data_IF_004676825239
#
_entry.id   IF_004676825239
#
_cell.length_a   1.000
_cell.length_b   1.000
_cell.length_c   1.000
_cell.angle_alpha   90.00
_cell.angle_beta   90.00
_cell.angle_gamma   90.00
#
_symmetry.space_group_name_H-M   'P 1'
#
loop_
_entity.id
_entity.type
_entity.pdbx_description
1 polymer ?
#
# COMPACT_ATOMS: atom_id res chain seq x y z
N UNK A 1 -27.20 0.07 12.22
CA UNK A 1 -28.49 0.41 10.53
C UNK A 1 -26.86 -0.11 9.90
N UNK A 2 -26.74 -1.27 8.83
CA UNK A 2 -26.39 -1.01 7.39
C UNK A 2 -25.64 -0.24 6.69
N UNK A 3 -24.51 0.38 6.54
CA UNK A 3 -24.12 1.75 5.79
C UNK A 3 -22.88 1.53 4.62
N UNK A 4 -23.31 1.91 3.44
CA UNK A 4 -22.11 1.58 2.25
C UNK A 4 -21.22 2.93 2.66
N UNK A 5 -19.90 3.12 2.03
CA UNK A 5 -19.03 3.84 2.25
C UNK A 5 -18.46 4.49 0.75
N UNK A 6 -18.48 5.33 0.93
CA UNK A 6 -17.76 5.94 -0.71
C UNK A 6 -16.93 6.44 -0.60
N UNK A 7 -15.36 6.07 -1.16
CA UNK A 7 -14.51 6.59 -0.95
C UNK A 7 -13.57 7.16 -1.87
N UNK A 8 -13.34 8.13 -2.05
CA UNK A 8 -12.72 9.65 -2.64
C UNK A 8 -11.56 8.98 -2.77
N UNK A 9 -10.55 8.26 -3.56
CA UNK A 9 -8.84 7.77 -3.26
C UNK A 9 -8.46 8.95 -4.40
N UNK A 10 -9.74 9.66 -5.14
CA UNK A 10 -8.64 10.23 -6.07
C UNK A 10 -8.34 11.58 -5.66
N UNK A 11 -9.14 12.29 -4.67
CA UNK A 11 -9.48 13.55 -4.09
C UNK A 11 -8.85 13.44 -2.81
N UNK A 12 -8.69 12.41 -2.19
CA UNK A 12 -8.23 12.32 -0.53
C UNK A 12 -7.14 13.38 -0.52
N UNK A 13 -7.04 13.92 1.00
CA UNK A 13 -5.95 14.57 1.40
C UNK A 13 -5.20 13.38 1.85
N UNK A 14 -3.78 13.57 1.39
CA UNK A 14 -2.75 12.73 2.21
C UNK A 14 -1.69 13.04 3.09
N UNK A 15 -0.85 12.17 4.13
CA UNK A 15 -0.29 12.51 4.80
C UNK A 15 0.84 11.79 4.40
N UNK A 16 2.16 12.22 4.85
CA UNK A 16 3.68 11.65 5.05
C UNK A 16 3.55 10.08 5.48
N UNK A 17 4.12 8.85 4.92
CA UNK A 17 4.44 7.70 5.18
C UNK A 17 5.69 7.03 5.14
N UNK A 18 6.19 8.00 5.90
CA UNK A 18 7.81 7.53 5.48
C UNK A 18 8.09 5.97 5.38
N UNK A 19 8.86 5.88 4.17
CA UNK A 19 9.36 4.23 4.26
C UNK A 19 10.54 4.63 4.82
N UNK A 20 10.53 3.34 6.15
CA UNK A 20 11.85 3.47 6.51
C UNK A 20 13.37 3.10 6.06
N UNK A 21 14.71 4.10 6.34
CA UNK A 21 15.72 4.14 5.51
C UNK A 21 16.08 3.17 5.28
N UNK A 22 16.01 2.34 6.28
CA UNK A 22 16.93 0.74 5.75
C UNK A 22 16.61 -0.37 4.75
N UNK A 23 15.00 0.12 4.55
CA UNK A 23 14.34 -0.66 3.63
C UNK A 23 14.37 -0.23 1.98
N UNK A 24 14.72 1.01 2.20
CA UNK A 24 15.46 1.35 0.87
C UNK A 24 16.37 1.13 -0.01
N UNK A 25 16.17 0.63 -0.66
CA UNK A 25 16.90 0.26 -1.86
C UNK A 25 17.80 1.16 -2.84
N UNK A 26 17.14 1.97 -3.37
CA UNK A 26 17.33 2.71 -4.35
C UNK A 26 16.42 4.15 -4.18
N UNK A 27 17.09 5.08 -5.10
CA UNK A 27 16.62 6.57 -4.99
C UNK A 27 15.83 7.37 -3.88
N UNK A 28 15.16 8.02 -3.50
CA UNK A 28 14.41 8.84 -2.89
C UNK A 28 12.83 8.60 -2.76
N UNK A 29 12.10 7.47 -2.32
CA UNK A 29 11.07 7.19 -2.63
C UNK A 29 10.46 8.36 -2.02
N UNK A 30 9.03 8.12 -1.80
CA UNK A 30 8.47 9.71 -0.91
C UNK A 30 6.71 8.50 -0.68
N UNK A 31 6.71 7.84 0.23
CA UNK A 31 5.01 8.20 0.45
C UNK A 31 4.52 8.83 1.13
N UNK A 32 3.31 8.74 0.54
CA UNK A 32 1.80 9.22 1.50
C UNK A 32 0.61 8.49 1.75
N UNK A 33 -0.06 8.80 2.70
CA UNK A 33 -1.39 7.59 2.63
C UNK A 33 -2.43 8.44 3.35
N UNK A 34 -3.78 7.94 2.98
CA UNK A 34 -4.67 8.41 4.04
C UNK A 34 -5.30 7.20 4.17
N UNK A 35 -5.65 6.98 5.29
CA UNK A 35 -6.69 5.62 5.87
C UNK A 35 -8.03 6.07 5.86
N UNK A 36 -9.04 5.97 5.01
CA UNK A 36 -10.24 6.37 4.31
C UNK A 36 -11.43 5.73 5.50
N UNK A 37 -11.36 4.39 5.67
CA UNK A 37 -12.05 3.69 6.79
C UNK A 37 -11.38 2.15 7.20
N UNK A 38 -11.83 2.26 8.62
CA UNK A 38 -11.28 1.40 9.32
C UNK A 38 -12.25 0.52 10.33
N UNK A 39 -12.25 -1.12 10.72
CA UNK A 39 -12.96 -1.35 11.93
C UNK A 39 -12.75 -0.91 13.06
N UNK A 40 -13.57 -1.28 14.37
CA UNK A 40 -13.60 -0.90 15.30
C UNK A 40 -12.62 -1.52 16.03
N UNK A 41 -11.55 -2.66 15.22
CA UNK A 41 -10.41 -3.14 15.98
C UNK A 41 -9.77 -3.03 15.84
N UNK A 42 -9.67 -2.26 14.27
CA UNK A 42 -8.34 -1.86 13.44
C UNK A 42 -7.43 -2.98 12.65
N UNK A 43 -8.32 -4.07 12.69
CA UNK A 43 -8.09 -5.22 11.75
C UNK A 43 -8.17 -4.47 10.12
N UNK A 44 -9.46 -4.53 10.29
CA UNK A 44 -9.39 -4.47 8.37
C UNK A 44 -9.48 -2.56 8.58
N UNK A 45 -8.73 -2.29 7.11
CA UNK A 45 -9.04 -0.70 7.05
C UNK A 45 -8.55 -0.78 5.18
N UNK A 46 -8.86 0.26 5.04
CA UNK A 46 -8.53 0.81 3.49
C UNK A 46 -8.33 2.29 3.00
N UNK A 47 -7.93 2.38 1.99
CA UNK A 47 -7.77 4.18 1.64
C UNK A 47 -6.77 3.82 0.50
N UNK A 48 -5.61 5.06 0.37
CA UNK A 48 -5.04 5.37 -1.06
C UNK A 48 -3.52 5.55 -0.02
N UNK A 49 -2.78 5.19 -1.11
CA UNK A 49 -1.12 5.03 -0.82
C UNK A 49 -0.57 5.50 -1.99
N UNK A 50 0.38 6.61 -1.93
CA UNK A 50 0.71 7.51 -3.04
C UNK A 50 2.59 7.51 -2.99
N UNK A 51 3.30 7.15 -4.00
CA UNK A 51 4.51 6.85 -4.25
C UNK A 51 5.43 7.24 -4.82
N UNK A 52 6.47 7.79 -4.92
CA UNK A 52 7.09 8.41 -5.69
C UNK A 52 8.26 7.39 -6.42
N UNK A 53 8.86 7.84 -7.24
CA UNK A 53 9.85 6.64 -7.91
C UNK A 53 10.96 6.48 -7.10
N UNK A 54 11.46 5.26 -6.56
CA UNK A 54 12.98 4.72 -5.83
C UNK A 54 12.37 3.09 -5.83
N UNK A 55 12.82 2.34 -5.14
CA UNK A 55 12.50 1.14 -4.24
C UNK A 55 13.34 0.54 -3.13
N UNK A 56 12.25 -0.31 -2.87
CA UNK A 56 12.23 -0.27 -1.16
C UNK A 56 11.29 -1.73 -0.58
N UNK A 57 11.57 -2.43 0.06
CA UNK A 57 11.35 -3.67 0.51
C UNK A 57 9.97 -3.38 1.60
N UNK A 58 8.92 -3.77 1.77
CA UNK A 58 7.64 -3.63 2.51
C UNK A 58 6.81 -5.27 3.07
N UNK A 59 6.90 -5.44 4.41
CA UNK A 59 6.53 -6.30 4.29
C UNK A 59 4.69 -6.30 4.99
N UNK A 60 4.60 -7.77 4.30
CA UNK A 60 3.05 -7.50 3.77
C UNK A 60 2.22 -8.10 5.00
N UNK A 61 1.09 -7.18 5.42
CA UNK A 61 -0.73 -8.17 5.62
C UNK A 61 -1.60 -8.55 4.49
N UNK A 62 -1.90 -8.80 4.78
CA UNK A 62 -3.21 -9.16 3.66
C UNK A 62 -3.73 -7.62 3.35
N UNK A 63 -2.98 -8.18 1.72
CA UNK A 63 -3.38 -6.59 1.31
C UNK A 63 -3.89 -6.61 -0.11
N UNK A 64 -5.10 -6.26 -0.45
CA UNK A 64 -5.49 -5.94 -1.87
C UNK A 64 -5.00 -4.54 -2.43
N UNK A 65 -4.75 -4.52 -3.37
CA UNK A 65 -4.33 -3.35 -4.03
C UNK A 65 -4.74 -3.09 -5.43
N UNK A 66 -5.37 -1.87 -5.85
CA UNK A 66 -5.70 -1.63 -7.23
C UNK A 66 -4.75 -0.37 -7.62
N UNK A 67 -3.86 -0.44 -8.62
CA UNK A 67 -3.13 0.72 -9.06
C UNK A 67 -4.28 1.70 -10.05
N UNK A 68 -4.44 2.74 -9.33
CA UNK A 68 -5.09 3.65 -10.30
C UNK A 68 -4.52 4.53 -11.04
N UNK A 69 -2.82 4.96 -10.68
CA UNK A 69 -1.74 5.53 -11.74
C UNK A 69 -0.33 5.12 -11.19
N UNK A 70 0.15 5.11 -12.60
CA UNK A 70 1.75 4.47 -12.44
C UNK A 70 1.77 3.54 -12.78
N UNK A 71 3.38 2.98 -12.55
CA UNK A 71 3.46 1.75 -12.89
C UNK A 71 4.70 1.15 -11.73
N UNK A 72 4.96 0.03 -11.16
CA UNK A 72 5.42 -0.75 -10.36
C UNK A 72 5.78 -1.87 -10.48
N UNK A 73 7.18 -2.59 -10.42
CA UNK A 73 7.35 -4.17 -10.27
C UNK A 73 7.27 -4.64 -9.04
N UNK A 74 6.55 -5.40 -8.24
CA UNK A 74 6.40 -6.51 -6.89
C UNK A 74 7.27 -7.35 -7.11
N UNK A 75 8.43 -7.84 -6.42
CA UNK A 75 8.98 -9.11 -5.96
C UNK A 75 8.85 -9.55 -4.87
N UNK A 76 8.15 -10.54 -4.44
CA UNK A 76 7.73 -11.06 -3.31
C UNK A 76 9.16 -12.09 -3.22
N UNK A 77 9.66 -12.17 -1.60
CA UNK A 77 10.99 -12.82 -1.67
C UNK A 77 10.43 -14.78 -2.07
N UNK A 78 11.75 -14.78 -2.71
CA UNK A 78 11.15 -16.24 -3.50
C UNK A 78 10.34 -16.30 -4.23
N UNK A 79 9.65 -15.78 -4.59
CA UNK A 79 8.93 -15.39 -6.11
C UNK A 79 9.22 -14.72 -7.03
N UNK A 80 7.98 -14.51 -8.30
CA UNK A 80 8.53 -14.30 -9.26
C UNK A 80 7.81 -12.76 -9.75
N UNK A 81 8.65 -11.93 -10.34
CA UNK A 81 7.56 -10.01 -10.41
C UNK A 81 6.85 -10.51 -11.06
N UNK A 82 5.95 -9.33 -10.63
CA UNK A 82 4.91 -8.78 -11.19
C UNK A 82 4.95 -7.21 -11.58
N UNK A 83 4.21 -7.38 -12.78
CA UNK A 83 4.45 -6.07 -13.65
C UNK A 83 2.98 -5.33 -13.02
N UNK A 84 2.77 -4.12 -12.37
CA UNK A 84 1.55 -3.80 -11.78
C UNK A 84 1.54 -2.11 -12.79
N UNK A 85 0.41 -1.85 -13.03
CA UNK A 85 -0.14 -0.96 -14.22
C UNK A 85 -1.27 -0.25 -13.49
N UNK A 86 -1.49 1.32 -14.46
CA UNK A 86 -3.26 1.60 -13.61
C UNK A 86 -4.43 0.29 -14.12
N UNK A 87 -5.41 0.06 -13.25
CA UNK A 87 -6.50 -0.50 -13.78
C UNK A 87 -5.97 -2.05 -13.35
N UNK A 88 -4.72 -2.19 -12.85
CA UNK A 88 -4.49 -3.45 -12.30
C UNK A 88 -4.82 -3.74 -11.05
N UNK A 89 -5.02 -5.33 -10.50
CA UNK A 89 -5.34 -5.11 -8.86
C UNK A 89 -4.60 -6.27 -8.36
N UNK A 90 -3.98 -6.08 -7.37
CA UNK A 90 -2.79 -7.44 -7.38
C UNK A 90 -3.11 -7.57 -5.42
N UNK A 91 -3.00 -8.80 -5.25
CA UNK A 91 -3.15 -9.05 -3.70
C UNK A 91 -1.68 -9.50 -3.17
N UNK A 92 -1.55 -9.29 -2.07
CA UNK A 92 0.18 -9.54 -1.32
C UNK A 92 -0.28 -10.23 0.13
N UNK A 93 0.15 -11.29 0.12
CA UNK A 93 -0.49 -12.12 1.24
C UNK A 93 0.23 -11.99 2.60
N UNK A 94 -0.38 -11.83 3.93
CA UNK A 94 0.61 -11.69 5.02
C UNK A 94 2.09 -12.39 5.23
N UNK A 95 2.80 -12.15 6.01
CA UNK A 95 4.17 -13.22 5.77
C UNK A 95 4.82 -13.06 4.96
N UNK A 96 4.82 -12.03 3.73
CA UNK A 96 5.54 -12.22 2.31
C UNK A 96 6.42 -10.67 2.88
N UNK A 97 7.56 -10.49 2.53
CA UNK A 97 8.48 -9.42 2.14
C UNK A 97 8.72 -9.22 0.86
N UNK A 98 8.00 -7.71 0.39
CA UNK A 98 8.54 -7.32 -1.26
C UNK A 98 9.11 -6.73 -1.88
N UNK A 99 9.97 -6.51 -2.27
CA UNK A 99 11.10 -5.60 -3.35
C UNK A 99 9.60 -4.69 -4.46
N UNK A 100 9.54 -3.44 -3.88
CA UNK A 100 8.56 -2.54 -4.55
C UNK A 100 9.45 -1.59 -5.31
N UNK A 101 9.49 -1.80 -6.62
CA UNK A 101 10.11 -1.13 -7.67
C UNK A 101 9.04 -0.03 -8.30
N UNK A 102 9.00 1.16 -8.05
CA UNK A 102 8.33 2.17 -8.45
C UNK A 102 9.07 3.41 -9.52
N UNK A 103 8.24 3.25 -11.19
CA UNK A 103 8.81 3.13 -12.26
C UNK A 103 8.33 4.77 -12.64
N UNK A 104 6.85 4.75 -12.06
CA UNK A 104 5.94 6.23 -12.28
C UNK A 104 5.31 6.04 -11.20
N UNK A 105 5.44 7.42 -10.43
CA UNK A 105 4.58 7.76 -9.22
C UNK A 105 3.33 7.39 -9.40
N UNK A 106 3.31 6.25 -8.23
CA UNK A 106 2.24 5.46 -7.65
C UNK A 106 0.82 6.11 -7.22
N UNK A 107 -0.50 6.17 -7.59
CA UNK A 107 -1.52 6.10 -6.72
C UNK A 107 -2.17 4.91 -6.77
N UNK A 108 -2.08 4.02 -5.23
CA UNK A 108 -3.07 2.67 -5.15
C UNK A 108 -4.35 3.22 -4.35
N UNK A 109 -5.54 2.17 -4.30
CA UNK A 109 -6.07 2.19 -3.13
C UNK A 109 -5.97 0.69 -3.07
N UNK A 110 -6.07 0.40 -1.17
CA UNK A 110 -5.89 -0.67 -0.89
C UNK A 110 -6.60 -0.74 0.08
N UNK A 111 -6.73 -2.38 0.58
CA UNK A 111 -7.37 -2.41 1.80
C UNK A 111 -6.76 -3.56 2.59
N UNK A 112 -6.78 -3.79 3.52
CA UNK A 112 -6.02 -4.23 4.18
C UNK A 112 -6.18 -5.16 5.37
N UNK A 113 -6.04 -6.44 5.41
CA UNK A 113 -6.85 -7.10 6.71
C UNK A 113 -5.32 -7.25 7.73
N UNK A 114 -5.02 -6.46 8.44
CA UNK A 114 -3.88 -6.61 9.92
C UNK A 114 -4.64 -7.72 11.15
N UNK A 115 -4.31 -8.81 10.83
CA UNK A 115 -5.04 -9.81 11.97
C UNK A 115 -4.32 -9.35 13.23
N UNK A 116 -3.56 -8.78 13.71
CA UNK A 116 -2.90 -8.64 14.68
C UNK A 116 -2.99 -7.06 15.49
N UNK A 117 -3.93 -6.34 14.57
CA UNK A 117 -4.96 -4.91 15.03
C UNK A 117 -3.70 -3.61 15.29
N UNK A 118 -2.52 -3.93 14.92
CA UNK A 118 -1.23 -3.59 15.56
C UNK A 118 -0.89 -2.18 14.74
N UNK A 119 -1.20 -2.40 13.29
CA UNK A 119 -0.72 -1.40 12.10
C UNK A 119 -0.89 0.01 12.86
N UNK A 120 -2.39 0.08 13.02
CA UNK A 120 -3.24 1.51 13.39
C UNK A 120 -3.01 2.12 14.62
N UNK A 121 -2.54 0.63 15.29
CA UNK A 121 -2.90 1.26 17.12
C UNK A 121 -1.57 1.45 17.38
N UNK A 122 -0.57 2.45 16.50
CA UNK A 122 0.91 2.54 17.17
C UNK A 122 0.63 4.07 17.84
N UNK A 123 1.48 4.28 18.62
CA UNK A 123 1.57 5.52 19.58
C UNK A 123 1.97 6.54 18.46
#
# INVERSE_FOLDING_TARGET
>A
MTKTYKLDVVGAPVEPCPIPAEDIVSGEPEAHWAVMWQSEDGQLFNGVWHCTPGAFYLDNNDETVCLIEGRATVTPEGGESVNLKAGDTAFLPEGTRSLWEIHETVKKSFHHHDSSGQMLASP
#
